data_IF_872845027200
#
_entry.id   IF_872845027200
#
_cell.length_a   1.000
_cell.length_b   1.000
_cell.length_c   1.000
_cell.angle_alpha   90.00
_cell.angle_beta   90.00
_cell.angle_gamma   90.00
#
_symmetry.space_group_name_H-M   'P 1'
#
loop_
_entity.id
_entity.type
_entity.pdbx_description
1 polymer ?
#
# COMPACT_ATOMS: atom_id res chain seq x y z
N UNK A 1 8.85 12.95 -25.95
CA UNK A 1 7.56 13.10 -25.31
C UNK A 1 6.40 12.99 -26.16
N UNK A 2 6.03 11.90 -25.45
CA UNK A 2 4.52 11.52 -25.89
C UNK A 2 3.62 12.55 -25.62
N UNK A 3 2.99 12.98 -26.47
CA UNK A 3 1.78 14.33 -26.51
C UNK A 3 0.44 13.26 -25.68
N UNK A 4 0.72 13.66 -24.90
CA UNK A 4 -0.85 13.25 -24.30
C UNK A 4 -1.84 13.49 -24.68
N UNK A 5 -2.98 12.42 -25.09
CA UNK A 5 -4.40 12.71 -26.19
C UNK A 5 -4.98 12.75 -24.75
N UNK A 6 -5.04 13.98 -24.24
CA UNK A 6 -5.46 14.43 -23.15
C UNK A 6 -6.94 13.24 -22.61
N UNK A 7 -7.64 14.01 -24.00
CA UNK A 7 -9.13 13.46 -24.44
C UNK A 7 -9.45 12.22 -23.91
N UNK A 8 -8.21 11.11 -24.32
CA UNK A 8 -8.70 9.59 -24.24
C UNK A 8 -7.99 8.78 -23.09
N UNK A 9 -7.04 9.41 -22.49
CA UNK A 9 -6.85 9.14 -21.30
C UNK A 9 -7.59 9.43 -20.83
N UNK A 10 -8.37 10.90 -20.44
CA UNK A 10 -9.49 10.90 -19.50
C UNK A 10 -10.88 10.00 -19.65
N UNK A 11 -11.39 9.65 -20.60
CA UNK A 11 -12.12 8.72 -20.54
C UNK A 11 -11.96 7.55 -20.14
N UNK A 12 -10.94 7.31 -20.50
CA UNK A 12 -9.93 5.55 -19.92
C UNK A 12 -10.18 5.58 -18.37
N UNK A 13 -9.60 7.07 -17.73
CA UNK A 13 -9.48 7.06 -16.22
C UNK A 13 -11.02 7.21 -15.67
N UNK A 14 -11.64 7.98 -16.45
CA UNK A 14 -13.42 7.97 -15.96
C UNK A 14 -14.11 6.40 -15.91
N UNK A 15 -13.95 5.71 -17.18
CA UNK A 15 -14.69 4.17 -17.31
C UNK A 15 -13.94 3.90 -16.55
N UNK A 16 -12.43 3.44 -15.39
CA UNK A 16 -12.11 2.88 -14.85
C UNK A 16 -12.31 3.16 -13.20
N UNK A 17 -12.74 4.23 -13.28
CA UNK A 17 -13.64 4.87 -12.14
C UNK A 17 -14.77 4.30 -11.72
N UNK A 18 -15.73 4.59 -12.69
CA UNK A 18 -16.75 4.29 -12.54
C UNK A 18 -16.85 2.52 -12.07
N UNK A 19 -15.84 2.13 -13.26
CA UNK A 19 -16.01 0.61 -12.69
C UNK A 19 -15.37 0.21 -11.37
N UNK A 20 -14.55 0.65 -10.60
CA UNK A 20 -14.15 0.64 -9.26
C UNK A 20 -15.36 1.00 -8.44
N UNK A 21 -16.60 2.39 -8.57
CA UNK A 21 -17.18 2.25 -8.01
C UNK A 21 -18.68 1.54 -7.84
N UNK A 22 -18.73 0.68 -8.99
CA UNK A 22 -19.42 -0.04 -9.06
C UNK A 22 -19.48 -1.54 -8.54
N UNK A 23 -17.92 -2.20 -8.69
CA UNK A 23 -17.37 -3.39 -8.18
C UNK A 23 -17.51 -2.70 -6.29
N UNK A 24 -17.19 -1.73 -5.79
CA UNK A 24 -17.25 -1.07 -4.60
C UNK A 24 -18.70 -1.50 -3.79
N UNK A 25 -19.26 -1.11 -4.91
CA UNK A 25 -21.31 -0.90 -4.38
C UNK A 25 -21.70 -2.46 -4.35
N UNK A 26 -21.25 -3.46 -5.08
CA UNK A 26 -21.69 -4.95 -5.26
C UNK A 26 -20.89 -5.45 -4.42
N UNK A 27 -19.63 -5.36 -3.98
CA UNK A 27 -18.86 -5.55 -3.16
C UNK A 27 -19.30 -5.93 -1.31
N UNK A 28 -19.49 -4.58 -1.27
CA UNK A 28 -20.44 -4.49 -0.05
C UNK A 28 -21.70 -5.09 0.14
N UNK A 29 -22.87 -5.02 -1.10
CA UNK A 29 -24.27 -5.21 -0.95
C UNK A 29 -23.88 -6.73 -0.94
N UNK A 30 -22.94 -7.55 -1.64
CA UNK A 30 -23.15 -9.17 -1.21
C UNK A 30 -22.62 -9.34 -0.26
N UNK A 31 -21.69 -8.70 0.20
CA UNK A 31 -20.76 -9.19 1.55
C UNK A 31 -21.97 -9.05 2.75
N UNK A 32 -22.38 -8.20 3.03
CA UNK A 32 -23.68 -7.69 3.98
C UNK A 32 -24.61 -8.73 4.06
N UNK A 33 -25.35 -8.67 2.64
CA UNK A 33 -26.23 -10.22 2.09
C UNK A 33 -26.06 -11.16 2.49
N UNK A 34 -24.53 -11.57 2.48
CA UNK A 34 -23.84 -12.85 2.47
C UNK A 34 -23.76 -13.05 4.41
N UNK A 35 -23.98 -11.95 5.31
CA UNK A 35 -23.57 -11.85 6.60
C UNK A 35 -25.21 -11.73 7.01
N UNK A 36 -26.19 -12.05 6.83
CA UNK A 36 -27.72 -12.08 6.37
C UNK A 36 -28.31 -10.85 7.73
N UNK A 37 -27.79 -9.62 7.30
CA UNK A 37 -28.24 -8.57 7.99
C UNK A 37 -29.82 -7.74 7.22
N UNK A 38 -29.60 -7.11 8.37
CA UNK A 38 -31.11 -5.98 7.82
C UNK A 38 -30.77 -5.02 6.60
N UNK A 39 -32.10 -4.99 5.72
CA UNK A 39 -32.04 -4.32 4.92
C UNK A 39 -31.65 -2.70 5.14
N UNK A 40 -31.48 -2.38 6.35
CA UNK A 40 -31.38 -0.82 6.30
C UNK A 40 -29.53 -0.75 6.88
N UNK A 41 -29.22 -1.85 7.42
CA UNK A 41 -27.94 -1.93 7.68
C UNK A 41 -26.78 -2.40 6.17
N UNK A 42 -27.54 -3.26 5.64
CA UNK A 42 -27.33 -3.13 4.03
C UNK A 42 -27.02 -1.96 3.34
N UNK A 43 -27.98 -1.19 3.66
CA UNK A 43 -28.04 0.51 2.97
C UNK A 43 -26.95 1.21 3.90
N UNK A 44 -26.16 0.94 5.18
CA UNK A 44 -25.50 1.35 6.14
C UNK A 44 -24.04 1.28 5.53
N UNK A 45 -24.21 -0.08 5.22
CA UNK A 45 -22.98 -0.32 5.04
C UNK A 45 -22.16 -0.07 3.41
N UNK A 46 -22.96 -0.65 2.43
CA UNK A 46 -22.95 0.42 1.14
C UNK A 46 -22.48 1.96 1.33
N UNK A 47 -22.94 2.60 2.03
CA UNK A 47 -23.25 3.88 1.78
C UNK A 47 -21.78 4.03 2.75
N UNK A 48 -21.08 3.38 3.68
CA UNK A 48 -19.47 3.39 4.38
C UNK A 48 -18.40 3.21 3.24
N UNK A 49 -19.30 1.57 2.27
CA UNK A 49 -17.92 1.65 1.38
C UNK A 49 -17.97 2.64 0.22
N UNK A 50 -19.15 3.16 0.17
CA UNK A 50 -18.81 4.45 -1.29
C UNK A 50 -18.12 5.36 -0.33
N UNK A 51 -18.24 6.16 0.58
CA UNK A 51 -17.64 6.75 1.26
C UNK A 51 -16.15 6.78 1.61
N UNK A 52 -16.24 5.54 1.90
CA UNK A 52 -14.42 4.85 2.21
C UNK A 52 -13.75 5.25 0.43
N UNK A 53 -14.39 4.20 -0.26
CA UNK A 53 -13.79 4.85 -1.91
C UNK A 53 -13.13 6.26 -2.33
N UNK A 54 -14.84 6.78 -1.51
CA UNK A 54 -14.48 8.38 -2.27
C UNK A 54 -13.32 9.37 -1.49
N UNK A 55 -12.89 8.86 0.27
CA UNK A 55 -11.76 9.41 0.42
C UNK A 55 -10.51 8.98 -0.39
N UNK A 56 -10.29 7.80 -0.84
CA UNK A 56 -9.42 7.28 -1.00
C UNK A 56 -9.22 7.77 -2.66
N UNK A 57 -10.26 7.76 -3.52
CA UNK A 57 -9.88 8.48 -4.65
C UNK A 57 -9.22 9.84 -4.37
N UNK A 58 -9.65 10.47 -3.11
CA UNK A 58 -9.66 12.10 -3.22
C UNK A 58 -8.09 11.82 -2.62
N UNK A 59 -7.85 11.44 -1.57
CA UNK A 59 -6.54 10.83 -1.46
C UNK A 59 -5.12 10.59 -2.52
N UNK A 60 -5.72 10.50 -3.53
CA UNK A 60 -5.13 10.22 -5.11
C UNK A 60 -5.21 10.76 -5.79
N UNK A 61 -6.10 11.90 -5.59
CA UNK A 61 -6.40 13.20 -6.60
C UNK A 61 -5.06 13.49 -7.64
N UNK A 62 -3.30 13.96 -7.12
CA UNK A 62 -2.85 13.62 -7.65
C UNK A 62 -2.38 12.83 -8.98
N UNK A 63 -2.07 11.46 -8.20
CA UNK A 63 -2.00 10.18 -9.36
C UNK A 63 -3.05 9.91 -9.96
N UNK A 64 -4.10 11.07 -9.99
CA UNK A 64 -5.19 10.73 -11.55
C UNK A 64 -5.06 11.24 -12.56
N UNK A 65 -4.06 12.20 -12.89
CA UNK A 65 -3.37 12.40 -14.01
C UNK A 65 -2.83 11.51 -15.05
N UNK A 66 -2.36 10.10 -14.26
CA UNK A 66 -1.72 9.34 -15.15
C UNK A 66 -2.49 7.84 -15.18
N UNK A 67 -3.07 7.26 -16.31
CA UNK A 67 -3.68 6.20 -16.33
C UNK A 67 -3.24 5.11 -15.56
N UNK A 68 -1.87 4.55 -16.03
CA UNK A 68 -1.01 3.58 -15.60
C UNK A 68 -1.19 4.08 -14.03
N UNK A 69 -0.86 5.01 -13.19
CA UNK A 69 -0.77 4.96 -11.30
C UNK A 69 -2.57 4.93 -11.16
N UNK A 70 -3.43 5.14 -11.97
CA UNK A 70 -5.12 4.87 -11.63
C UNK A 70 -5.06 3.16 -11.89
N UNK A 71 -4.22 2.57 -12.76
CA UNK A 71 -4.27 1.12 -12.66
C UNK A 71 -3.74 0.59 -11.42
N UNK A 72 -2.99 0.99 -10.90
CA UNK A 72 -1.97 0.39 -9.74
C UNK A 72 -2.97 0.50 -8.72
N UNK A 73 -3.42 2.19 -8.33
CA UNK A 73 -4.50 1.96 -7.33
C UNK A 73 -5.60 1.42 -7.67
N UNK A 74 -6.44 1.02 -8.66
CA UNK A 74 -7.43 -0.09 -8.73
C UNK A 74 -7.42 -0.77 -8.09
N UNK A 75 -5.91 -1.93 -8.33
CA UNK A 75 -5.55 -3.33 -8.00
C UNK A 75 -5.27 -2.76 -7.03
N UNK A 76 -4.42 -2.08 -5.55
CA UNK A 76 -4.51 -2.07 -4.52
C UNK A 76 -5.66 -2.15 -4.23
N UNK A 77 -6.50 -1.02 -4.67
CA UNK A 77 -8.00 -1.10 -3.70
C UNK A 77 -8.94 -2.45 -4.07
N UNK A 78 -8.67 -3.01 -5.22
CA UNK A 78 -9.12 -4.17 -5.07
C UNK A 78 -8.53 -5.80 -3.90
N UNK A 79 -7.41 -5.51 -3.87
CA UNK A 79 -6.81 -6.01 -2.65
C UNK A 79 -7.18 -5.73 -1.47
N UNK A 80 -7.16 -4.62 -0.94
CA UNK A 80 -7.77 -4.01 0.38
C UNK A 80 -9.34 -4.21 0.42
N UNK A 81 -10.30 -4.28 -0.59
CA UNK A 81 -11.41 -5.13 -0.43
C UNK A 81 -11.31 -6.62 -0.10
N UNK A 82 -10.90 -7.42 -1.02
CA UNK A 82 -10.67 -8.91 -0.62
C UNK A 82 -10.28 -9.13 0.53
N UNK A 83 -8.94 -8.32 1.45
CA UNK A 83 -8.59 -8.49 2.43
C UNK A 83 -9.61 -8.52 3.65
N UNK A 84 -10.21 -6.70 3.19
CA UNK A 84 -11.50 -6.66 4.10
C UNK A 84 -12.63 -7.76 4.67
N UNK A 85 -12.75 -8.21 3.36
CA UNK A 85 -13.74 -8.87 2.70
C UNK A 85 -13.64 -10.53 3.92
N UNK A 86 -12.27 -10.94 3.54
CA UNK A 86 -11.44 -12.39 4.32
C UNK A 86 -11.70 -11.74 5.74
N UNK A 87 -11.41 -10.50 6.38
CA UNK A 87 -11.28 -10.38 7.52
C UNK A 87 -12.99 -10.44 8.38
N UNK A 88 -13.76 -9.70 7.84
CA UNK A 88 -15.36 -9.71 7.91
C UNK A 88 -15.63 -11.03 7.97
N UNK A 89 -15.62 -12.09 7.18
CA UNK A 89 -16.15 -13.33 7.24
C UNK A 89 -15.46 -14.26 7.71
N UNK A 90 -14.38 -14.41 7.85
CA UNK A 90 -13.71 -15.26 8.44
C UNK A 90 -13.30 -14.78 10.34
N UNK A 91 -13.72 -13.93 10.60
CA UNK A 91 -13.26 -13.54 11.98
C UNK A 91 -12.39 -14.29 12.71
N UNK A 92 -11.10 -14.85 11.83
CA UNK A 92 -10.16 -15.76 12.62
C UNK A 92 -9.48 -14.73 13.73
N UNK A 93 -9.43 -15.95 15.03
CA UNK A 93 -8.15 -14.60 15.90
C UNK A 93 -7.36 -14.93 15.72
N UNK A 94 -6.67 -15.51 14.62
CA UNK A 94 -5.09 -16.01 14.13
C UNK A 94 -4.71 -14.67 13.55
N UNK A 95 -5.33 -14.75 12.65
CA UNK A 95 -4.86 -13.69 10.95
C UNK A 95 -5.71 -13.09 10.84
N UNK A 96 -5.06 -11.35 10.83
CA UNK A 96 -6.28 -10.27 10.96
C UNK A 96 -5.61 -9.62 9.27
N UNK A 97 -6.45 -9.70 8.27
CA UNK A 97 -5.95 -9.58 7.19
C UNK A 97 -6.02 -8.08 6.74
N UNK A 98 -7.05 -7.04 7.66
CA UNK A 98 -6.72 -5.78 7.51
C UNK A 98 -5.58 -5.37 8.02
N UNK A 99 -4.84 -5.75 9.09
CA UNK A 99 -3.35 -5.24 9.18
C UNK A 99 -2.65 -5.51 8.21
N UNK A 100 -2.75 -6.06 6.71
CA UNK A 100 -1.61 -5.91 6.18
C UNK A 100 -1.89 -4.43 4.91
N UNK A 101 -3.68 -3.99 4.93
CA UNK A 101 -4.26 -3.25 4.02
C UNK A 101 -3.17 -1.69 4.22
N UNK A 102 -2.62 -1.50 4.96
CA UNK A 102 -1.48 -0.01 5.34
C UNK A 102 -0.01 -0.30 4.63
N UNK A 103 0.06 -1.23 5.02
CA UNK A 103 1.70 -2.13 4.23
C UNK A 103 1.71 -2.01 3.04
N UNK A 104 0.49 -2.85 2.43
CA UNK A 104 0.56 -2.91 0.63
C UNK A 104 0.36 -1.36 0.46
N UNK A 105 -0.61 -0.63 0.93
CA UNK A 105 -0.28 0.96 0.57
C UNK A 105 0.72 1.77 0.70
N UNK A 106 1.62 1.44 1.25
CA UNK A 106 2.67 2.38 2.43
C UNK A 106 3.55 1.70 1.14
N UNK A 107 3.68 0.36 0.80
CA UNK A 107 4.58 0.02 -0.23
C UNK A 107 4.56 0.38 -1.75
N UNK A 108 3.51 0.56 -2.08
CA UNK A 108 3.45 1.10 -3.50
C UNK A 108 2.36 2.55 -3.42
N UNK A 109 2.64 3.05 -2.37
CA UNK A 109 1.59 4.62 -2.74
C UNK A 109 2.42 5.83 -1.34
N UNK A 110 1.71 6.75 -0.91
CA UNK A 110 2.55 7.44 -0.03
C UNK A 110 1.91 6.79 1.34
N UNK A 111 2.67 7.08 2.75
CA UNK A 111 1.99 6.98 3.55
C UNK A 111 0.92 7.47 4.33
N UNK A 112 0.69 8.67 3.99
CA UNK A 112 -0.60 9.43 4.03
C UNK A 112 -2.02 8.36 3.67
N UNK A 113 -1.73 7.96 2.65
CA UNK A 113 -3.09 7.28 1.60
C UNK A 113 -2.74 5.72 2.25
N UNK A 114 -1.81 4.92 3.31
CA UNK A 114 -1.58 4.22 3.87
C UNK A 114 -2.70 4.18 4.96
N UNK A 115 -2.13 5.49 5.57
CA UNK A 115 -2.55 5.68 7.41
C UNK A 115 -4.39 6.06 6.62
N UNK A 116 -4.58 6.28 5.87
CA UNK A 116 -6.16 7.06 5.75
C UNK A 116 -6.74 5.32 5.39
N UNK A 117 -6.34 4.74 4.22
CA UNK A 117 -7.33 3.28 4.07
C UNK A 117 -7.11 2.37 5.24
N UNK A 118 -5.74 2.37 5.97
CA UNK A 118 -5.61 1.48 7.41
C UNK A 118 -7.15 1.54 8.39
N UNK A 119 -6.87 3.18 8.61
CA UNK A 119 -8.15 3.51 10.12
C UNK A 119 -9.51 3.20 9.08
N UNK A 120 -9.71 3.61 7.56
CA UNK A 120 -11.15 3.46 6.83
C UNK A 120 -11.38 1.63 7.23
N UNK A 121 -10.72 0.87 6.68
CA UNK A 121 -11.06 -0.64 6.92
C UNK A 121 -10.64 -0.93 8.20
N UNK A 122 -10.49 -0.67 9.02
CA UNK A 122 -10.38 -0.92 10.80
C UNK A 122 -11.94 -0.43 10.67
N UNK A 123 -11.97 0.51 10.98
CA UNK A 123 -13.24 0.92 10.95
C UNK A 123 -14.59 0.25 10.58
N UNK A 124 -14.13 -0.48 8.91
CA UNK A 124 -15.13 -1.06 8.80
C UNK A 124 -15.58 -2.25 9.39
N UNK A 125 -14.42 -2.56 9.20
CA UNK A 125 -14.57 -4.40 10.03
C UNK A 125 -15.29 -3.91 11.75
N UNK A 126 -14.73 -2.76 12.21
CA UNK A 126 -15.54 -2.68 13.88
C UNK A 126 -17.38 -2.20 13.49
N UNK A 127 -18.05 -1.39 12.33
CA UNK A 127 -19.38 -1.90 12.29
C UNK A 127 -19.65 -2.68 11.75
N UNK A 128 -19.43 -4.23 11.50
CA UNK A 128 -19.94 -5.30 10.95
C UNK A 128 -19.62 -6.02 12.77
N UNK A 129 -18.37 -6.01 13.33
CA UNK A 129 -18.59 -6.72 14.13
C UNK A 129 -17.80 -5.62 15.80
N UNK A 130 -19.26 -5.42 16.23
CA UNK A 130 -18.89 -4.12 17.11
C UNK A 130 -18.39 -5.12 18.84
N UNK A 131 -17.95 -6.05 18.95
CA UNK A 131 -17.71 -7.00 20.04
C UNK A 131 -16.82 -6.26 20.96
N UNK A 132 -15.67 -6.09 20.43
CA UNK A 132 -14.42 -5.82 21.48
C UNK A 132 -13.85 -4.60 20.98
N UNK A 133 -14.14 -3.83 21.79
CA UNK A 133 -13.82 -2.33 21.12
C UNK A 133 -12.19 -2.15 21.10
N UNK A 134 -11.59 -2.77 22.46
CA UNK A 134 -10.10 -2.75 22.73
C UNK A 134 -9.56 -3.06 21.51
N UNK A 135 -9.84 -4.63 21.09
CA UNK A 135 -9.04 -5.09 20.26
C UNK A 135 -8.99 -4.29 18.82
N UNK A 136 -10.22 -3.45 18.06
CA UNK A 136 -9.52 -2.52 17.36
C UNK A 136 -9.36 -1.11 17.79
N UNK A 137 -8.82 -0.47 19.02
CA UNK A 137 -7.81 0.32 19.39
C UNK A 137 -6.50 -0.26 18.98
N UNK A 138 -6.21 -1.73 19.20
CA UNK A 138 -4.94 -2.58 18.89
C UNK A 138 -4.56 -2.23 18.06
N UNK A 139 -5.97 -2.35 16.76
CA UNK A 139 -5.80 -2.59 15.44
C UNK A 139 -5.33 -1.31 14.84
N UNK A 140 -5.75 -0.04 15.39
CA UNK A 140 -5.18 0.95 14.76
C UNK A 140 -3.82 1.63 15.30
N UNK A 141 -3.88 1.17 16.68
CA UNK A 141 -2.10 1.84 16.59
C UNK A 141 -1.09 0.96 15.86
N UNK A 142 -1.36 -0.61 15.72
CA UNK A 142 -0.47 -1.27 14.25
C UNK A 142 -0.39 -1.31 13.03
N UNK A 143 -1.91 -0.64 12.54
CA UNK A 143 -1.74 0.21 11.28
C UNK A 143 -0.98 1.76 11.25
N UNK A 144 -1.13 2.15 12.18
CA UNK A 144 -0.38 3.56 12.24
C UNK A 144 0.91 3.32 12.67
N UNK A 145 1.15 2.30 13.25
CA UNK A 145 2.89 2.06 13.24
C UNK A 145 3.65 1.64 11.83
N UNK A 146 3.02 0.98 11.04
CA UNK A 146 2.97 0.41 9.87
C UNK A 146 3.31 1.50 9.37
N UNK A 147 2.49 2.23 8.69
CA UNK A 147 2.61 3.56 7.99
C UNK A 147 3.95 4.27 8.20
N UNK A 148 4.29 4.23 10.02
CA UNK A 148 5.25 4.94 10.12
C UNK A 148 6.71 4.31 9.68
N UNK A 149 6.68 2.85 9.89
CA UNK A 149 8.25 2.36 9.73
C UNK A 149 8.18 2.00 8.21
N UNK A 150 7.20 1.42 7.20
CA UNK A 150 7.68 1.21 5.95
C UNK A 150 8.28 2.11 5.37
N UNK A 151 7.88 3.08 5.15
CA UNK A 151 8.20 4.60 4.22
C UNK A 151 9.95 4.22 4.31
N UNK A 152 10.77 4.12 5.44
CA UNK A 152 11.87 3.75 5.60
C UNK A 152 12.41 3.09 4.93
N UNK A 153 12.25 2.05 4.45
CA UNK A 153 12.48 0.91 4.42
C UNK A 153 13.87 1.11 2.54
N UNK A 154 14.27 1.87 2.65
CA UNK A 154 15.43 1.89 1.33
C UNK A 154 16.36 1.21 1.38
N UNK A 155 17.08 1.05 2.89
CA UNK A 155 17.92 0.03 2.75
C UNK A 155 18.26 -1.14 3.34
N UNK A 156 19.03 -2.70 3.29
CA UNK A 156 18.73 -3.51 3.98
C UNK A 156 18.75 -3.52 5.23
N UNK A 157 19.66 -2.92 5.84
CA UNK A 157 19.84 -2.19 7.40
C UNK A 157 18.74 -1.95 8.36
N UNK A 158 18.64 -0.58 7.33
CA UNK A 158 16.84 0.23 7.96
C UNK A 158 15.85 -0.26 7.73
N UNK A 159 16.04 -1.78 6.77
CA UNK A 159 15.08 -2.30 6.55
C UNK A 159 14.40 -3.29 7.47
N UNK A 160 15.98 -4.01 8.39
CA UNK A 160 16.08 -4.91 9.66
C UNK A 160 15.10 -4.40 11.05
N UNK A 161 15.96 -3.26 11.33
CA UNK A 161 15.81 -2.34 12.16
C UNK A 161 13.90 -1.46 12.44
N UNK A 162 13.68 -1.56 11.05
CA UNK A 162 12.42 -0.71 10.97
C UNK A 162 11.63 -1.93 11.46
N UNK A 163 11.59 -3.28 10.75
CA UNK A 163 10.61 -4.48 10.85
C UNK A 163 10.98 -4.98 12.50
N UNK A 164 11.92 -4.58 12.85
CA UNK A 164 12.05 -5.01 14.50
C UNK A 164 11.52 -3.93 15.28
N UNK A 165 11.66 -2.64 15.08
CA UNK A 165 10.83 -1.53 15.61
C UNK A 165 8.97 -1.80 15.72
N UNK A 166 9.04 -2.20 14.49
CA UNK A 166 7.63 -2.24 14.32
C UNK A 166 6.89 -3.79 14.81
N UNK A 167 7.60 -4.59 15.10
CA UNK A 167 7.30 -5.45 15.99
C UNK A 167 7.09 -5.34 17.06
N UNK A 168 8.04 -4.46 17.92
CA UNK A 168 8.19 -4.05 19.21
C UNK A 168 6.97 -3.22 19.82
N UNK A 169 7.12 -2.24 19.10
CA UNK A 169 5.99 -1.49 19.08
C UNK A 169 4.79 -1.88 19.02
N UNK A 170 4.01 -2.67 17.89
CA UNK A 170 2.50 -3.37 18.16
C UNK A 170 2.79 -4.58 19.18
N UNK A 171 3.27 -4.81 19.89
CA UNK A 171 3.34 -6.32 20.82
C UNK A 171 3.08 -4.96 21.89
N UNK A 172 4.48 -4.35 22.35
CA UNK A 172 4.24 -3.23 23.31
C UNK A 172 2.83 -2.75 23.60
N UNK A 173 2.28 -2.20 22.40
CA UNK A 173 0.71 -1.37 22.20
C UNK A 173 -0.20 -2.38 22.66
N UNK A 174 -0.18 -3.62 21.82
CA UNK A 174 -1.08 -4.42 22.59
C UNK A 174 -0.85 -5.09 24.10
N UNK A 175 -0.42 -5.31 24.65
CA UNK A 175 0.42 -5.33 26.20
C UNK A 175 -0.03 -4.14 26.62
N UNK A 176 -0.37 -3.23 26.63
CA UNK A 176 -0.47 -2.10 27.15
C UNK A 176 -2.03 -1.92 27.53
N UNK A 177 -3.08 -1.89 25.89
CA UNK A 177 -3.90 -1.60 26.05
C UNK A 177 -5.21 -2.86 26.60
N UNK A 178 -4.33 -4.08 26.30
CA UNK A 178 -4.64 -5.54 27.22
C UNK A 178 -4.81 -5.18 28.61
N UNK A 179 -3.90 -4.52 29.09
CA UNK A 179 -3.67 -4.40 30.73
C UNK A 179 -4.70 -3.16 31.24
N UNK A 180 -4.74 -2.10 30.42
CA UNK A 180 -5.58 -0.60 30.55
C UNK A 180 -7.29 -1.65 30.70
N UNK A 181 -7.29 -1.87 29.48
CA UNK A 181 -8.81 -3.04 29.80
C UNK A 181 -9.35 -3.75 30.54
N UNK A 182 -8.63 -4.91 30.45
CA UNK A 182 -9.08 -6.57 30.72
C UNK A 182 -8.08 -6.57 32.25
N UNK A 183 -7.19 -5.68 32.82
CA UNK A 183 -6.75 -6.06 33.87
C UNK A 183 -5.88 -7.14 33.76
N UNK A 184 -5.57 -8.24 32.63
CA UNK A 184 -5.00 -9.19 32.11
C UNK A 184 -4.52 -9.40 30.55
N UNK A 185 -3.71 -9.99 30.47
CA UNK A 185 -3.06 -10.11 29.10
C UNK A 185 -4.01 -11.56 28.27
N UNK A 186 -4.30 -11.33 27.48
CA UNK A 186 -4.71 -12.21 27.03
C UNK A 186 -3.95 -12.24 25.88
N UNK A 187 -3.15 -13.98 26.22
CA UNK A 187 -2.02 -14.75 24.98
C UNK A 187 -2.58 -14.68 23.85
N UNK A 188 -3.99 -15.06 23.32
CA UNK A 188 -4.57 -15.21 22.38
C UNK A 188 -4.00 -13.51 21.27
N UNK A 189 -4.45 -12.79 22.15
CA UNK A 189 -4.74 -11.25 21.30
C UNK A 189 -2.56 -11.26 21.12
N UNK A 190 -2.10 -11.36 22.13
CA UNK A 190 -0.75 -10.91 21.85
C UNK A 190 -0.31 -12.05 20.39
N UNK A 191 -0.76 -13.14 20.13
CA UNK A 191 -0.40 -14.88 19.44
C UNK A 191 -0.83 -13.97 18.08
N UNK A 192 -2.16 -13.15 18.10
CA UNK A 192 -2.94 -12.96 17.14
C UNK A 192 -1.94 -11.54 16.25
N UNK A 193 -1.44 -10.88 16.91
CA UNK A 193 -0.76 -9.83 16.86
C UNK A 193 0.70 -10.19 16.26
N UNK A 194 1.53 -10.89 17.17
CA UNK A 194 2.55 -11.49 16.34
C UNK A 194 3.00 -11.94 15.07
N UNK A 195 1.66 -12.97 15.03
CA UNK A 195 1.72 -13.95 13.66
C UNK A 195 0.95 -13.26 12.66
N UNK A 196 0.67 -11.64 12.46
CA UNK A 196 0.09 -11.00 11.79
C UNK A 196 1.41 -9.63 11.61
N UNK A 197 1.94 -9.25 12.85
CA UNK A 197 3.86 -8.72 12.29
C UNK A 197 4.25 -9.54 11.73
N UNK A 198 4.43 -10.62 11.91
CA UNK A 198 5.58 -10.86 10.84
C UNK A 198 5.00 -11.78 9.47
N UNK A 199 3.75 -11.44 9.26
CA UNK A 199 3.34 -12.01 8.01
C UNK A 199 3.13 -10.56 7.37
N UNK A 200 3.59 -9.52 7.79
CA UNK A 200 3.36 -8.08 7.37
C UNK A 200 5.09 -7.67 7.05
N UNK A 201 6.08 -8.36 8.08
CA UNK A 201 7.73 -8.02 7.34
C UNK A 201 7.49 -9.46 6.16
N UNK A 202 6.94 -10.22 6.35
CA UNK A 202 7.29 -11.52 5.01
C UNK A 202 6.93 -10.31 3.52
N UNK A 203 5.72 -9.70 4.07
CA UNK A 203 4.75 -9.10 2.84
C UNK A 203 6.32 -7.55 1.88
N UNK A 204 6.86 -7.20 3.47
CA UNK A 204 7.69 -6.52 3.34
C UNK A 204 8.98 -6.78 2.92
N UNK A 205 9.30 -7.78 2.92
CA UNK A 205 10.65 -8.53 2.36
C UNK A 205 10.38 -8.93 0.65
N UNK A 206 8.66 -9.60 0.87
CA UNK A 206 9.18 -10.05 -0.32
C UNK A 206 8.47 -8.69 -1.78
N UNK A 207 7.82 -8.22 -1.20
CA UNK A 207 7.53 -6.75 -1.95
C UNK A 207 8.97 -5.77 -1.94
N UNK A 208 9.83 -5.75 -1.48
CA UNK A 208 11.59 -5.13 -2.01
C UNK A 208 11.49 -5.63 -2.93
N UNK A 209 11.85 -6.39 -3.23
CA UNK A 209 12.45 -7.26 -4.61
C UNK A 209 11.67 -6.52 -5.65
N UNK A 210 10.65 -5.92 -5.62
CA UNK A 210 9.69 -5.54 -6.52
C UNK A 210 9.56 -4.32 -6.37
N UNK A 211 9.64 -3.41 -5.32
CA UNK A 211 9.69 -2.20 -5.00
C UNK A 211 11.21 -1.49 -6.00
N UNK A 212 12.03 -1.76 -5.35
CA UNK A 212 13.71 -1.87 -5.48
C UNK A 212 14.06 -1.79 -7.04
N UNK A 213 13.37 -2.85 -7.25
CA UNK A 213 13.19 -3.02 -9.14
C UNK A 213 12.67 -1.93 -9.63
N UNK A 214 11.36 -1.50 -9.13
CA UNK A 214 10.52 -0.59 -10.30
C UNK A 214 10.74 0.80 -9.70
N UNK A 215 11.60 1.19 -8.25
CA UNK A 215 11.73 2.44 -7.82
C UNK A 215 12.24 3.43 -8.90
N UNK A 216 11.92 4.63 -9.09
CA UNK A 216 11.72 5.46 -10.48
C UNK A 216 13.68 5.66 -10.11
N UNK A 217 14.14 5.92 -9.28
CA UNK A 217 16.05 6.17 -9.70
C UNK A 217 16.54 4.62 -9.73
N UNK A 218 16.17 4.13 -9.08
CA UNK A 218 16.09 2.31 -10.32
C UNK A 218 16.29 2.63 -11.79
N UNK A 219 15.26 3.21 -12.07
CA UNK A 219 14.69 3.28 -13.60
C UNK A 219 15.68 3.80 -14.21
N UNK A 220 15.67 4.83 -13.76
CA UNK A 220 16.61 6.68 -13.91
C UNK A 220 18.11 5.99 -14.40
N UNK A 221 18.51 5.34 -12.71
CA UNK A 221 19.94 4.73 -13.02
C UNK A 221 20.34 3.45 -14.25
N UNK A 222 19.18 2.60 -14.32
CA UNK A 222 19.12 1.76 -15.99
C UNK A 222 18.87 2.24 -17.02
N UNK A 223 18.23 3.23 -17.20
CA UNK A 223 17.82 4.06 -18.36
C UNK A 223 19.56 4.74 -18.72
N UNK A 224 19.77 5.43 -17.96
CA UNK A 224 21.33 5.98 -17.66
C UNK A 224 22.43 5.19 -18.11
N UNK A 225 22.43 3.80 -17.28
CA UNK A 225 23.12 2.87 -18.12
C UNK A 225 23.80 2.26 -18.96
N UNK A 226 22.06 2.34 -20.01
CA UNK A 226 21.67 2.01 -21.36
C UNK A 226 21.88 3.02 -22.31
N UNK A 227 21.83 4.23 -21.48
CA UNK A 227 22.31 5.06 -22.50
C UNK A 227 24.22 5.42 -22.36
N UNK A 228 24.82 4.92 -21.36
CA UNK A 228 25.95 4.74 -21.60
C UNK A 228 26.69 3.30 -22.15
N UNK A 229 26.15 2.59 -22.34
CA UNK A 229 26.47 1.22 -22.46
C UNK A 229 27.02 1.42 -24.03
N UNK A 230 28.11 0.64 -23.91
CA UNK A 230 29.33 1.08 -25.60
C UNK A 230 28.36 0.48 -26.76
N UNK A 231 27.35 -0.07 -27.06
CA UNK A 231 26.33 -0.48 -28.24
C UNK A 231 24.89 0.35 -28.12
N UNK A 232 25.29 1.48 -27.35
CA UNK A 232 24.19 2.82 -27.76
C UNK A 232 25.15 3.23 -29.04
N UNK A 233 23.58 3.27 -29.81
CA UNK A 233 23.85 3.76 -31.11
C UNK A 233 24.33 5.52 -31.11
N UNK A 234 23.42 6.01 -30.13
CA UNK A 234 23.91 7.63 -30.06
C UNK A 234 25.24 7.63 -29.39
N UNK A 235 25.77 6.86 -28.71
CA UNK A 235 27.05 7.24 -28.21
C UNK A 235 27.99 6.42 -29.49
N UNK A 236 27.98 6.02 -30.03
CA UNK A 236 28.60 5.52 -31.69
C UNK A 236 28.98 6.13 -32.39
N UNK A 237 27.13 7.12 -32.32
CA UNK A 237 27.37 8.05 -33.48
C UNK A 237 28.29 9.35 -33.29
N UNK A 238 28.36 9.38 -31.94
CA UNK A 238 28.76 10.56 -31.16
C UNK A 238 30.47 10.40 -31.35
N UNK A 239 30.53 9.23 -30.87
CA UNK A 239 32.29 8.88 -30.62
C UNK A 239 32.38 8.97 -32.51
N UNK A 240 31.79 8.61 -33.48
CA UNK A 240 32.35 9.22 -34.88
C UNK A 240 32.44 10.27 -35.17
N UNK A 241 31.61 11.10 -34.58
CA UNK A 241 31.35 13.00 -34.55
C UNK A 241 32.72 13.70 -33.87
N UNK A 242 32.81 13.41 -32.82
CA UNK A 242 33.85 13.81 -32.23
C UNK A 242 34.73 12.79 -30.97
N UNK A 243 35.47 12.10 -31.25
CA UNK A 243 36.64 10.86 -30.15
C UNK A 243 37.27 11.65 -29.14
N UNK A 244 37.87 12.80 -29.58
CA UNK A 244 38.55 13.34 -28.38
C UNK A 244 36.85 14.00 -27.66
N UNK A 245 36.00 14.64 -27.88
CA UNK A 245 35.19 15.38 -26.99
C UNK A 245 34.33 14.07 -26.27
N UNK A 246 34.28 12.99 -26.68
CA UNK A 246 34.20 11.68 -26.19
C UNK A 246 35.25 11.56 -24.75
N UNK A 247 36.62 10.92 -25.39
CA UNK A 247 37.11 10.80 -24.32
C UNK A 247 37.06 11.52 -23.29
N UNK A 248 37.48 13.45 -23.39
CA UNK A 248 37.25 14.15 -22.11
C UNK A 248 36.22 13.94 -21.38
N UNK A 249 34.97 13.88 -22.07
CA UNK A 249 33.74 13.57 -21.28
C UNK A 249 33.85 12.40 -20.44
N UNK A 250 34.56 11.47 -20.45
CA UNK A 250 35.06 9.92 -20.00
C UNK A 250 35.79 10.70 -18.52
N UNK A 251 36.85 11.48 -18.89
CA UNK A 251 38.00 11.79 -18.16
C UNK A 251 37.22 12.56 -16.98
N UNK A 252 36.23 13.62 -17.19
CA UNK A 252 35.78 14.58 -16.52
C UNK A 252 34.65 13.19 -15.25
N UNK A 253 34.24 12.50 -16.15
CA UNK A 253 32.96 11.27 -15.54
C UNK A 253 34.21 10.60 -14.36
N UNK A 254 35.21 10.62 -14.05
CA UNK A 254 36.12 9.31 -14.26
C UNK A 254 36.46 10.41 -12.79
N UNK A 255 36.93 11.16 -12.79
CA UNK A 255 37.11 12.50 -11.44
C UNK A 255 36.32 12.99 -11.18
N UNK A 256 34.85 12.76 -11.12
CA UNK A 256 33.64 13.25 -10.84
C UNK A 256 33.28 11.71 -9.88
N UNK A 257 33.47 10.59 -10.25
CA UNK A 257 33.11 9.34 -9.36
C UNK A 257 34.24 8.97 -8.04
#
# INVERSE_FOLDING_TARGET
MKTLNIGKDAKKIFCMILISFVVTFLFYFFLAKSMNMWDHEIAGYIFYGMFQFAIILFAFKEQLRYADKVMNMIIIYGISLICTGISIKVNSNIVEPLLWIPVIYALYTDYKIAMISGVLSVSMKYLFNMDNSELYIIYYIVCIGACVFVPYITDYKIMIISAVAYAFMSILATVIVEFIFNEQIFMWVVKNIMVNVLINVIIIIASRTICVYNSPGKKLIRELKSLIANDNQLLIRFKGYSMPAYLHGQEVAELAS
#
